data_IF_517695346705
#
_entry.id   IF_517695346705
#
_cell.length_a   1.000
_cell.length_b   1.000
_cell.length_c   1.000
_cell.angle_alpha   90.00
_cell.angle_beta   90.00
_cell.angle_gamma   90.00
#
_symmetry.space_group_name_H-M   'P 1'
#
loop_
_entity.id
_entity.type
_entity.pdbx_description
1 polymer ?
#
# COMPACT_ATOMS: atom_id res chain seq x y z
N UNK A 1 16.20 -33.54 3.83
CA UNK A 1 15.11 -32.69 3.72
C UNK A 1 14.87 -31.31 4.17
N UNK A 2 16.27 -30.58 4.74
CA UNK A 2 16.37 -29.03 4.69
C UNK A 2 16.38 -28.62 2.63
N UNK A 3 16.48 -29.18 1.71
CA UNK A 3 16.74 -29.08 0.70
C UNK A 3 15.15 -28.76 0.09
N UNK A 4 14.37 -29.40 0.05
CA UNK A 4 12.75 -28.94 -0.18
C UNK A 4 12.35 -28.04 0.18
N UNK A 5 12.89 -27.80 1.77
CA UNK A 5 12.00 -26.38 2.67
C UNK A 5 12.55 -25.07 1.41
N UNK A 6 13.88 -25.10 1.68
CA UNK A 6 14.76 -24.06 0.55
C UNK A 6 14.12 -23.40 -0.67
N UNK A 7 13.73 -24.45 -1.02
CA UNK A 7 13.19 -24.49 -2.96
C UNK A 7 11.28 -24.13 -2.67
N UNK A 8 11.00 -24.26 -1.62
CA UNK A 8 9.13 -24.28 -2.38
C UNK A 8 9.44 -22.43 -1.10
N UNK A 9 10.29 -22.53 -0.37
CA UNK A 9 10.35 -20.81 0.03
C UNK A 9 11.04 -19.79 -0.93
N UNK A 10 12.00 -20.46 -1.78
CA UNK A 10 12.38 -19.05 -2.52
C UNK A 10 11.32 -19.28 -3.95
N UNK A 11 10.45 -20.32 -4.43
CA UNK A 11 9.75 -20.47 -5.46
C UNK A 11 8.56 -19.38 -4.61
N UNK A 12 8.08 -19.04 -3.71
CA UNK A 12 7.03 -18.46 -2.77
C UNK A 12 7.60 -17.42 -3.39
N UNK A 13 8.66 -16.88 -2.87
CA UNK A 13 9.36 -15.77 -2.72
C UNK A 13 9.10 -15.02 -4.18
N UNK A 14 9.94 -16.04 -5.07
CA UNK A 14 9.65 -15.47 -6.45
C UNK A 14 8.74 -15.24 -6.94
N UNK A 15 7.37 -15.66 -6.80
CA UNK A 15 6.30 -15.57 -7.17
C UNK A 15 5.48 -14.23 -6.75
N UNK A 16 5.86 -13.84 -5.13
CA UNK A 16 5.23 -12.80 -4.43
C UNK A 16 5.81 -11.43 -5.09
N UNK A 17 7.09 -11.68 -5.86
CA UNK A 17 8.16 -10.72 -6.41
C UNK A 17 7.16 -10.16 -7.59
N UNK A 18 6.73 -11.66 -8.46
CA UNK A 18 6.23 -11.75 -9.67
C UNK A 18 4.97 -10.98 -9.69
N UNK A 19 3.81 -10.99 -8.76
CA UNK A 19 2.65 -11.02 -8.30
C UNK A 19 2.66 -9.57 -7.63
N UNK A 20 3.86 -9.15 -6.98
CA UNK A 20 4.17 -8.11 -6.11
C UNK A 20 3.14 -7.84 -4.77
N UNK A 21 2.69 -8.89 -4.57
CA UNK A 21 2.51 -9.17 -3.36
C UNK A 21 2.47 -10.51 -2.84
N UNK A 22 2.65 -10.88 -1.22
CA UNK A 22 2.80 -12.47 -0.95
C UNK A 22 1.96 -12.43 -0.22
N UNK A 23 0.04 -12.47 -0.05
CA UNK A 23 -0.91 -12.36 0.37
C UNK A 23 -1.41 -13.26 -0.52
N UNK A 24 -2.46 -14.19 0.32
CA UNK A 24 -3.36 -15.23 -0.10
C UNK A 24 -4.38 -14.53 -0.91
N UNK A 25 -5.14 -13.49 -0.52
CA UNK A 25 -5.82 -12.67 -1.42
C UNK A 25 -6.26 -11.35 -0.93
N UNK A 26 -6.31 -10.60 -1.93
CA UNK A 26 -7.17 -9.04 -2.02
C UNK A 26 -8.28 -9.06 -1.63
N UNK A 27 -8.98 -8.15 -0.46
CA UNK A 27 -10.30 -7.54 -0.31
C UNK A 27 -10.37 -6.58 -0.72
N UNK A 28 -11.45 -5.69 -1.61
CA UNK A 28 -11.67 -4.71 -1.68
C UNK A 28 -12.77 -3.75 -1.08
N UNK A 29 -12.64 -2.44 -0.96
CA UNK A 29 -13.91 -1.59 -1.04
C UNK A 29 -14.40 -1.81 0.36
N UNK A 30 -13.45 -2.00 1.57
CA UNK A 30 -13.80 -2.47 2.85
C UNK A 30 -14.38 -0.76 3.40
N UNK A 31 -15.81 -0.78 4.53
CA UNK A 31 -15.50 0.71 5.62
C UNK A 31 -14.43 0.49 6.50
N UNK A 32 -14.26 0.98 7.50
CA UNK A 32 -13.68 1.47 8.67
C UNK A 32 -13.95 -0.19 9.49
N UNK A 33 -15.30 -0.18 9.85
CA UNK A 33 -15.85 -1.21 10.40
C UNK A 33 -15.43 -2.32 9.77
N UNK A 34 -15.91 -3.04 8.50
CA UNK A 34 -15.81 -4.21 7.96
C UNK A 34 -14.30 -4.16 7.83
N UNK A 35 -13.22 -3.66 7.94
CA UNK A 35 -11.77 -3.43 8.30
C UNK A 35 -11.32 -3.98 9.26
N UNK A 36 -12.05 -3.51 10.59
CA UNK A 36 -11.60 -4.09 11.71
C UNK A 36 -12.39 -5.45 12.33
N UNK A 37 -13.37 -5.86 11.59
CA UNK A 37 -14.62 -7.47 11.61
C UNK A 37 -13.21 -8.29 10.89
N UNK A 38 -12.81 -7.82 9.87
CA UNK A 38 -11.42 -8.45 8.86
C UNK A 38 -10.25 -8.76 9.74
N UNK A 39 -9.94 -7.76 10.55
CA UNK A 39 -8.47 -7.39 11.14
C UNK A 39 -8.88 -8.54 12.53
N UNK A 40 -9.48 -8.77 13.21
CA UNK A 40 -10.30 -9.65 14.41
C UNK A 40 -10.65 -10.61 14.37
N UNK A 41 -11.04 -11.24 12.56
CA UNK A 41 -11.58 -12.53 13.00
C UNK A 41 -10.25 -13.35 12.18
N UNK A 42 -10.55 -14.45 12.90
CA UNK A 42 -9.46 -15.74 13.43
C UNK A 42 -9.23 -16.77 12.22
N UNK A 43 -9.59 -16.66 11.23
CA UNK A 43 -9.51 -17.03 9.65
C UNK A 43 -8.36 -16.52 9.29
N UNK A 44 -7.73 -15.45 9.64
CA UNK A 44 -6.62 -14.87 9.24
C UNK A 44 -5.26 -14.71 9.60
N UNK A 45 -4.26 -15.31 9.19
CA UNK A 45 -3.52 -14.92 10.11
C UNK A 45 -2.69 -14.18 9.91
N UNK A 46 -2.52 -13.00 8.75
CA UNK A 46 -1.87 -11.39 8.70
C UNK A 46 -3.12 -11.07 7.72
N UNK A 47 -3.47 -9.34 8.26
CA UNK A 47 -4.74 -8.80 7.55
C UNK A 47 -3.16 -7.29 7.54
N UNK A 48 -2.98 -7.12 6.16
CA UNK A 48 -2.92 -5.70 5.78
C UNK A 48 -3.38 -4.85 5.54
N UNK A 49 -3.72 -3.69 6.08
CA UNK A 49 -4.35 -2.16 5.45
C UNK A 49 -3.43 -1.40 4.13
N UNK A 50 -4.00 -1.60 3.29
CA UNK A 50 -4.05 -0.36 2.54
C UNK A 50 -5.27 0.48 1.79
N UNK A 51 -4.81 2.34 1.57
CA UNK A 51 -5.98 2.59 1.00
C UNK A 51 -5.43 3.23 0.12
N UNK A 52 -5.21 3.61 -1.70
CA UNK A 52 -4.84 3.68 -2.23
C UNK A 52 -5.93 4.93 -2.54
N UNK A 53 -5.14 6.07 -2.55
CA UNK A 53 -5.41 7.50 -2.80
C UNK A 53 -5.34 8.02 -4.10
N UNK A 54 -4.40 8.21 -4.95
CA UNK A 54 -4.75 8.61 -6.20
C UNK A 54 -3.20 8.28 -7.11
N UNK A 55 -2.97 8.36 -7.96
CA UNK A 55 -1.75 8.30 -9.12
C UNK A 55 -1.26 9.48 -9.08
N UNK A 56 0.26 9.93 -9.15
CA UNK A 56 1.27 11.13 -9.10
C UNK A 56 0.99 11.51 -10.42
N UNK A 57 0.68 12.43 -10.03
CA UNK A 57 0.86 13.35 -11.95
C UNK A 57 2.08 14.08 -11.99
N UNK A 58 3.13 14.45 -11.56
CA UNK A 58 4.29 14.84 -11.23
C UNK A 58 5.83 13.56 -11.71
N UNK A 59 5.74 12.79 -11.96
CA UNK A 59 6.52 11.69 -12.29
C UNK A 59 6.11 11.13 -13.58
N UNK A 60 7.22 10.65 -14.71
CA UNK A 60 7.30 9.95 -16.13
C UNK A 60 6.80 8.10 -15.55
N UNK A 61 6.20 7.97 -14.26
CA UNK A 61 5.78 6.35 -14.07
C UNK A 61 4.62 6.42 -14.13
N UNK A 62 3.89 5.28 -14.78
CA UNK A 62 2.89 5.11 -15.60
C UNK A 62 1.53 5.13 -14.01
N UNK A 63 2.94 4.26 -12.44
CA UNK A 63 1.92 3.78 -12.08
C UNK A 63 2.23 4.28 -10.52
N UNK A 64 3.22 5.36 -10.63
CA UNK A 64 3.57 5.87 -9.11
C UNK A 64 2.00 6.09 -8.47
N UNK A 65 1.61 5.23 -7.04
CA UNK A 65 0.32 5.35 -6.57
C UNK A 65 1.35 6.31 -5.45
N UNK A 66 -0.04 6.99 -4.65
CA UNK A 66 0.17 6.97 -3.28
C UNK A 66 -0.58 6.44 -2.50
N UNK A 67 -0.51 5.63 -1.76
CA UNK A 67 -1.53 5.37 -0.80
C UNK A 67 -1.20 5.37 0.72
N UNK A 68 -1.49 4.60 1.80
CA UNK A 68 -1.54 4.85 3.06
C UNK A 68 -1.39 3.09 2.94
N UNK A 69 -0.53 2.68 3.91
CA UNK A 69 -0.46 1.01 3.71
C UNK A 69 -0.37 0.75 5.74
N UNK A 70 -0.23 0.53 6.39
CA UNK A 70 0.00 -0.31 7.72
C UNK A 70 1.53 -1.18 7.57
N UNK A 71 2.27 -1.53 8.85
CA UNK A 71 3.27 -2.36 8.71
C UNK A 71 2.97 -3.35 8.51
N UNK A 72 1.86 -4.35 8.39
CA UNK A 72 1.12 -5.85 8.41
C UNK A 72 1.15 -5.44 6.29
N UNK A 73 0.88 -4.54 6.03
CA UNK A 73 1.17 -4.25 4.40
C UNK A 73 2.28 -4.04 3.74
N UNK A 74 3.02 -3.11 4.29
CA UNK A 74 4.43 -3.14 3.82
C UNK A 74 5.00 -4.60 3.75
N UNK A 75 5.08 -5.06 4.49
CA UNK A 75 5.73 -6.34 4.47
C UNK A 75 5.17 -7.51 3.17
N UNK A 76 4.03 -7.23 3.55
CA UNK A 76 2.74 -8.52 2.61
C UNK A 76 3.45 -8.12 1.03
N UNK A 77 3.68 -6.39 0.73
CA UNK A 77 4.40 -5.86 -0.79
C UNK A 77 5.19 -5.82 -0.91
N UNK A 78 6.37 -6.21 0.10
CA UNK A 78 7.60 -5.52 -0.09
C UNK A 78 8.43 -4.63 -0.04
N UNK A 79 7.55 -3.79 0.91
CA UNK A 79 7.57 -2.24 1.00
C UNK A 79 8.38 -1.62 1.98
N UNK A 80 9.20 -2.49 2.73
CA UNK A 80 9.69 -2.22 4.23
C UNK A 80 10.67 -1.34 4.13
N UNK A 81 10.98 -0.01 4.76
CA UNK A 81 11.92 0.28 4.48
C UNK A 81 12.89 -0.02 4.67
N UNK A 82 14.22 0.08 3.61
CA UNK A 82 15.56 -0.43 3.66
C UNK A 82 16.35 0.84 4.75
N UNK A 83 15.72 1.97 4.28
CA UNK A 83 16.68 3.27 4.94
C UNK A 83 15.50 4.26 6.04
N UNK A 84 15.59 4.63 7.24
CA UNK A 84 14.62 5.30 7.50
C UNK A 84 13.57 4.29 8.10
N UNK A 85 12.64 5.04 8.41
CA UNK A 85 11.39 4.77 9.02
C UNK A 85 9.73 4.74 8.39
N UNK A 86 8.58 3.99 8.49
CA UNK A 86 7.56 4.57 7.76
C UNK A 86 6.72 5.95 8.42
N UNK A 87 6.01 6.42 7.42
CA UNK A 87 6.23 7.59 7.88
C UNK A 87 5.09 7.89 9.37
N UNK A 88 5.52 8.33 10.19
CA UNK A 88 4.32 8.87 11.19
C UNK A 88 3.60 10.31 11.19
N UNK A 89 4.29 11.59 10.82
CA UNK A 89 3.63 12.69 10.50
C UNK A 89 2.77 12.53 9.21
N UNK A 90 2.25 13.90 9.39
CA UNK A 90 0.83 14.13 7.85
C UNK A 90 2.40 14.65 6.63
N UNK A 91 3.05 15.00 6.89
CA UNK A 91 4.59 15.67 6.17
C UNK A 91 5.41 14.60 5.76
N UNK A 92 5.15 13.17 6.12
CA UNK A 92 6.21 12.27 6.30
C UNK A 92 5.82 11.45 5.11
N UNK A 93 6.67 10.61 4.20
CA UNK A 93 6.76 9.75 3.43
C UNK A 93 7.36 8.48 3.50
N UNK A 94 6.86 7.03 3.29
CA UNK A 94 8.07 6.37 2.49
C UNK A 94 7.87 6.06 1.00
N UNK A 95 9.02 5.95 0.28
CA UNK A 95 8.78 6.46 -1.38
C UNK A 95 10.06 5.23 -1.65
N UNK A 96 9.70 4.84 -2.69
CA UNK A 96 10.52 3.84 -3.65
C UNK A 96 11.94 4.69 -3.98
N UNK A 97 13.09 4.22 -3.88
CA UNK A 97 14.17 4.65 -4.59
C UNK A 97 13.87 4.83 -6.10
N UNK A 98 13.33 4.24 -6.60
CA UNK A 98 13.01 4.28 -7.99
C UNK A 98 12.44 5.85 -8.38
N UNK A 99 11.17 6.25 -7.23
CA UNK A 99 10.45 7.20 -7.89
C UNK A 99 11.98 8.70 -7.43
N UNK A 100 12.50 8.52 -6.58
CA UNK A 100 13.51 9.39 -6.04
C UNK A 100 13.92 9.50 -7.13
N UNK A 101 14.21 8.87 -8.02
CA UNK A 101 15.77 8.62 -9.07
C UNK A 101 14.74 9.69 -10.49
N UNK A 102 13.56 8.93 -10.61
CA UNK A 102 12.76 9.64 -11.68
C UNK A 102 12.39 11.23 -11.41
N UNK A 103 12.42 11.56 -10.13
CA UNK A 103 11.81 13.27 -9.49
C UNK A 103 13.38 14.24 -9.85
N UNK A 104 14.27 12.98 -9.81
CA UNK A 104 15.88 13.73 -9.71
C UNK A 104 16.32 14.24 -8.14
N UNK A 105 15.98 13.44 -7.11
CA UNK A 105 15.73 14.11 -5.70
C UNK A 105 17.09 12.58 -5.46
N UNK A 106 17.87 13.72 -4.20
CA UNK A 106 18.70 12.82 -3.84
C UNK A 106 18.04 11.72 -2.95
N UNK A 107 18.57 10.68 -2.60
CA UNK A 107 18.41 9.05 -2.02
C UNK A 107 18.66 9.32 -0.46
N UNK A 108 17.70 10.34 0.26
CA UNK A 108 18.43 10.79 1.33
C UNK A 108 17.33 11.39 2.63
N UNK A 109 17.29 10.24 3.81
CA UNK A 109 16.19 10.66 4.75
C UNK A 109 16.27 12.42 4.96
N UNK A 110 14.73 13.10 5.40
CA UNK A 110 14.96 14.09 5.17
C UNK A 110 14.69 14.77 3.91
N UNK A 111 15.04 14.65 2.74
CA UNK A 111 14.97 14.95 1.89
C UNK A 111 13.50 15.71 0.94
N UNK A 112 13.16 16.96 0.40
CA UNK A 112 12.01 17.23 0.12
C UNK A 112 11.85 16.52 -0.64
N UNK A 113 10.14 16.06 -0.99
CA UNK A 113 10.10 15.29 -1.97
C UNK A 113 8.44 16.25 -2.64
N UNK A 114 7.95 16.53 -3.67
CA UNK A 114 6.86 17.04 -4.38
C UNK A 114 5.62 15.53 -4.51
N UNK A 115 4.48 16.08 -4.26
CA UNK A 115 3.71 15.09 -4.24
C UNK A 115 2.39 15.82 -5.62
N UNK A 116 1.91 15.29 -6.37
CA UNK A 116 1.07 16.09 -7.12
C UNK A 116 0.10 15.06 -7.71
N UNK A 117 -1.17 15.16 -7.67
CA UNK A 117 -2.29 14.39 -7.63
C UNK A 117 -3.67 14.75 -8.61
N UNK A 118 -4.46 14.33 -9.56
CA UNK A 118 -5.59 15.15 -9.86
C UNK A 118 -6.57 14.08 -9.25
N UNK A 119 -7.46 14.57 -8.48
CA UNK A 119 -8.94 14.11 -8.32
C UNK A 119 -9.41 13.38 -8.98
N UNK A 120 -9.86 12.54 -9.72
CA UNK A 120 -10.94 11.89 -10.83
C UNK A 120 -12.08 12.30 -10.89
N UNK A 121 -12.59 12.51 -9.57
CA UNK A 121 -13.79 12.87 -9.88
C UNK A 121 -13.99 14.32 -9.53
N UNK A 122 -13.32 15.28 -9.23
CA UNK A 122 -13.52 16.54 -8.91
C UNK A 122 -13.01 16.63 -9.82
N UNK A 123 -12.02 16.45 -10.47
CA UNK A 123 -10.58 17.07 -11.42
C UNK A 123 -9.70 18.50 -10.46
N UNK A 124 -9.71 18.24 -8.88
CA UNK A 124 -9.15 19.13 -8.40
C UNK A 124 -7.12 18.41 -8.71
N UNK A 125 -6.66 19.40 -8.72
CA UNK A 125 -5.25 19.06 -8.61
C UNK A 125 -5.08 19.58 -6.93
N UNK A 126 -4.17 18.87 -6.47
CA UNK A 126 -3.26 18.70 -5.10
C UNK A 126 -1.80 18.83 -5.51
N UNK A 127 -1.20 19.52 -4.45
CA UNK A 127 0.33 19.56 -4.08
C UNK A 127 0.57 18.94 -2.62
N UNK A 128 1.52 18.34 -2.71
CA UNK A 128 1.95 18.27 -1.44
C UNK A 128 3.57 18.63 -1.29
N UNK A 129 4.11 19.22 -0.49
CA UNK A 129 5.44 19.30 -0.07
C UNK A 129 5.92 18.40 1.44
N UNK A 130 6.42 17.15 0.89
CA UNK A 130 6.63 15.96 1.50
C UNK A 130 7.91 16.05 2.15
N UNK A 131 8.41 15.31 3.29
CA UNK A 131 9.55 14.77 3.95
C UNK A 131 9.45 13.16 3.56
N UNK A 132 11.11 12.79 2.71
CA UNK A 132 11.36 11.64 3.11
C UNK A 132 11.64 11.03 4.27
N UNK A 133 10.83 10.13 5.09
CA UNK A 133 10.74 9.31 6.06
C UNK A 133 12.05 8.26 6.20
N UNK A 134 11.45 7.19 5.10
CA UNK A 134 11.74 6.05 4.59
C UNK A 134 12.09 6.06 3.31
N UNK A 135 13.03 4.69 2.67
CA UNK A 135 13.05 4.73 1.31
C UNK A 135 13.28 3.06 1.56
N UNK A 136 12.35 2.68 0.48
CA UNK A 136 12.12 1.01 0.00
C UNK A 136 13.09 1.01 -1.34
N UNK A 137 13.42 -0.24 -1.86
CA UNK A 137 13.63 -0.64 -3.18
C UNK A 137 12.32 -1.81 -3.42
N UNK A 138 11.70 -1.36 -4.63
CA UNK A 138 10.62 -2.14 -4.96
C UNK A 138 11.16 -3.47 -6.08
N UNK A 139 10.11 -4.53 -5.47
CA UNK A 139 10.84 -5.80 -6.53
C UNK A 139 10.25 -5.75 -7.51
N UNK A 140 8.79 -4.89 -7.82
CA UNK A 140 8.28 -4.76 -9.24
C UNK A 140 8.10 -3.48 -9.59
N UNK A 141 9.01 -3.31 -10.55
CA UNK A 141 8.76 -1.57 -11.23
C UNK A 141 7.14 -1.01 -11.51
N UNK A 142 5.94 -2.13 -11.60
CA UNK A 142 4.78 -1.95 -11.37
C UNK A 142 3.99 -1.43 -10.33
N UNK A 143 4.83 -1.50 -9.04
CA UNK A 143 4.25 -1.48 -8.04
C UNK A 143 4.91 0.16 -7.11
N UNK A 144 5.08 0.63 -7.63
CA UNK A 144 5.76 1.87 -7.16
C UNK A 144 4.91 2.91 -6.21
N UNK A 145 5.00 3.30 -5.28
CA UNK A 145 4.50 3.72 -4.05
C UNK A 145 4.98 4.77 -3.57
N UNK A 146 4.79 6.17 -3.36
CA UNK A 146 4.79 7.08 -2.03
C UNK A 146 3.61 6.76 -1.03
N UNK A 147 4.08 6.17 -0.10
CA UNK A 147 3.45 5.51 1.26
C UNK A 147 3.30 7.08 2.31
N UNK A 148 2.03 7.29 2.43
CA UNK A 148 1.38 8.89 3.79
C UNK A 148 1.57 8.06 4.69
N UNK A 149 1.46 8.71 6.01
CA UNK A 149 0.98 8.32 7.14
C UNK A 149 -0.44 7.97 7.07
N UNK A 150 -0.68 7.67 8.64
CA UNK A 150 -2.48 7.60 8.91
C UNK A 150 -2.65 9.24 9.40
N UNK A 151 -1.80 10.02 9.76
CA UNK A 151 -1.98 11.27 10.09
C UNK A 151 -2.49 12.18 8.87
N UNK A 152 -1.40 11.94 7.76
CA UNK A 152 -1.63 12.50 6.30
C UNK A 152 -3.40 12.30 5.92
N UNK A 153 -4.11 11.27 6.37
CA UNK A 153 -5.48 11.23 5.89
C UNK A 153 -6.24 12.15 6.95
N UNK A 154 -5.74 11.64 8.34
CA UNK A 154 -6.59 12.38 9.61
C UNK A 154 -6.31 14.37 8.84
N UNK A 155 -5.22 14.71 8.72
CA UNK A 155 -5.04 16.37 8.52
C UNK A 155 -5.87 16.42 6.88
N UNK A 156 -6.32 15.76 6.25
CA UNK A 156 -6.90 15.84 4.47
C UNK A 156 -8.53 15.54 4.81
N UNK A 157 -9.42 15.71 5.54
CA UNK A 157 -10.65 14.83 5.31
C UNK A 157 -11.58 15.18 4.28
N UNK A 158 -11.56 16.39 3.54
CA UNK A 158 -12.11 16.82 2.36
C UNK A 158 -11.80 16.42 1.65
N UNK A 159 -9.93 15.87 1.21
CA UNK A 159 -9.39 14.97 0.42
C UNK A 159 -9.76 14.20 -0.01
N UNK A 160 -10.10 13.43 1.58
CA UNK A 160 -10.16 11.93 1.70
C UNK A 160 -11.64 11.61 1.58
N UNK A 161 -12.65 12.36 1.70
CA UNK A 161 -14.12 12.68 1.80
C UNK A 161 -14.58 12.44 -0.27
N UNK A 162 -13.67 13.20 -0.51
CA UNK A 162 -13.66 13.25 -2.23
C UNK A 162 -13.65 11.95 -3.09
N UNK A 163 -12.01 11.22 -2.56
CA UNK A 163 -11.39 9.97 -2.77
C UNK A 163 -12.79 8.48 -2.45
N UNK A 164 -13.43 8.76 -1.67
CA UNK A 164 -14.32 7.80 -0.64
C UNK A 164 -15.09 8.34 -1.81
N UNK A 165 -16.56 9.28 -1.94
CA UNK A 165 -17.00 9.52 -2.94
C UNK A 165 -17.09 8.69 -4.82
N UNK A 166 -15.55 8.89 -4.91
CA UNK A 166 -15.19 8.37 -5.96
C UNK A 166 -15.36 6.59 -6.23
N UNK A 167 -15.46 6.29 -5.16
CA UNK A 167 -15.56 4.50 -4.72
C UNK A 167 -17.03 3.81 -5.02
N UNK A 168 -17.89 5.03 -5.26
CA UNK A 168 -19.74 4.18 -5.73
C UNK A 168 -20.13 3.37 -4.20
N UNK A 169 -20.18 3.82 -3.08
CA UNK A 169 -20.94 3.21 -2.13
C UNK A 169 -20.16 2.17 -1.90
N UNK A 170 -18.55 1.85 -1.77
CA UNK A 170 -17.68 1.05 -1.66
C UNK A 170 -17.07 1.71 -0.48
N UNK A 171 -16.11 1.20 0.71
CA UNK A 171 -15.44 1.78 1.10
C UNK A 171 -13.76 2.22 0.92
N UNK A 172 -13.24 2.67 1.32
CA UNK A 172 -11.72 3.01 0.94
C UNK A 172 -10.92 2.38 1.34
N UNK A 173 -11.08 1.27 2.55
CA UNK A 173 -10.06 0.09 2.77
C UNK A 173 -9.73 -0.51 1.69
N UNK A 174 -8.36 -1.66 1.70
CA UNK A 174 -8.40 -2.55 0.86
C UNK A 174 -7.96 -3.55 2.15
N UNK A 175 -7.77 -4.51 1.51
CA UNK A 175 -6.79 -5.59 2.63
C UNK A 175 -5.93 -6.50 1.65
N UNK A 176 -4.88 -6.69 2.23
CA UNK A 176 -4.09 -8.10 1.43
C UNK A 176 -4.20 -8.78 2.58
N UNK A 177 -4.84 -10.54 2.55
CA UNK A 177 -4.45 -11.30 3.59
C UNK A 177 -3.82 -12.36 3.38
N UNK A 178 -3.62 -13.27 4.76
CA UNK A 178 -2.97 -14.42 4.85
C UNK A 178 -3.89 -15.20 5.66
N UNK A 179 -4.18 -16.65 5.04
CA UNK A 179 -4.96 -17.12 5.78
C UNK A 179 -4.23 -18.31 6.37
N UNK A 180 -4.82 -18.56 7.52
CA UNK A 180 -4.49 -19.92 8.29
C UNK A 180 -4.53 -21.22 7.87
N UNK A 181 -5.09 -21.51 7.01
CA UNK A 181 -5.31 -22.39 6.56
C UNK A 181 -5.87 -22.00 4.72
N UNK A 182 -5.03 -22.14 3.94
CA UNK A 182 -4.97 -21.50 2.35
C UNK A 182 -5.53 -22.92 1.30
N UNK A 183 -5.78 -23.86 1.95
CA UNK A 183 -6.37 -24.62 1.22
C UNK A 183 -7.71 -24.80 0.69
N UNK A 184 -8.29 -23.27 1.18
CA UNK A 184 -10.17 -23.28 1.29
C UNK A 184 -10.34 -21.96 0.60
N UNK A 185 -9.03 -21.17 0.33
CA UNK A 185 -9.09 -19.74 0.43
C UNK A 185 -10.71 -18.76 -0.61
N UNK A 186 -10.65 -19.40 -1.31
CA UNK A 186 -11.84 -19.03 -2.36
C UNK A 186 -13.44 -19.33 -1.70
N UNK A 187 -13.22 -20.51 -1.14
CA UNK A 187 -14.76 -20.50 -0.22
C UNK A 187 -14.70 -19.77 1.03
N UNK A 188 -13.89 -19.86 2.03
CA UNK A 188 -13.81 -18.74 3.02
C UNK A 188 -14.06 -17.17 2.69
N UNK A 189 -13.53 -16.89 1.75
CA UNK A 189 -13.55 -15.41 1.39
C UNK A 189 -14.94 -15.05 1.22
N UNK A 190 -15.58 -16.29 -0.15
CA UNK A 190 -17.07 -16.03 -0.49
C UNK A 190 -17.93 -15.87 0.97
N UNK A 191 -17.71 -16.30 1.83
CA UNK A 191 -18.51 -16.59 3.00
C UNK A 191 -18.25 -15.45 4.01
N UNK A 192 -17.39 -14.62 3.93
CA UNK A 192 -17.14 -13.31 4.56
C UNK A 192 -17.52 -12.03 4.05
N UNK A 193 -17.68 -11.52 2.66
CA UNK A 193 -18.18 -11.08 1.58
C UNK A 193 -19.67 -11.15 1.53
N UNK A 194 -20.31 -12.17 2.22
CA UNK A 194 -21.55 -12.10 2.05
C UNK A 194 -22.78 -11.32 3.41
#
# INVERSE_FOLDING_TARGET
LTIGMGAKGTLEYNMAKMIGTGADALVQGLSEEQFQQLKENSMFEKVGCWVPIEIMTNTNRIFAEIDYADQPQLELRMQTPRTGSAPQKANEVLVSANILKDLNIEEKIGAEIPIEFKNRQSGQMYHFDMIVSGIYDTPNEKSESVIVSKAFMEENPEMMNEIAQGREGCGIYDADVIMRDSSMVKERISEFVR
#
